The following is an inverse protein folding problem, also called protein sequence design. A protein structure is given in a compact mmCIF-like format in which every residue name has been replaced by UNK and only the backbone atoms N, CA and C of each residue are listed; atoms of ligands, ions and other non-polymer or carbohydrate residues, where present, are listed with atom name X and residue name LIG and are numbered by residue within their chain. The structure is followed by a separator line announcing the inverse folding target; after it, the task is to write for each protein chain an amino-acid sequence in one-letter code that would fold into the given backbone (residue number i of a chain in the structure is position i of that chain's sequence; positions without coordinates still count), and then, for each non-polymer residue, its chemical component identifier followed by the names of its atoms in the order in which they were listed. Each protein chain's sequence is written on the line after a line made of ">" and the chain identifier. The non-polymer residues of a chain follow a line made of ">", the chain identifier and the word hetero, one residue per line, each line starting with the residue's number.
data_IF_733808249191
#
_entry.id   IF_733808249191
#
_cell.length_a   1.000
_cell.length_b   1.000
_cell.length_c   1.000
_cell.angle_alpha   90.00
_cell.angle_beta   90.00
_cell.angle_gamma   90.00
#
_symmetry.space_group_name_H-M   'P 1'
#
loop_
_entity.id
_entity.type
_entity.pdbx_description
1 polymer ?
#
# COMPACT_ATOMS: atom_id res chain seq x y z
N UNK A 1 -24.34 -0.19 -41.61
CA UNK A 1 -24.41 0.85 -40.38
C UNK A 1 -24.92 0.67 -38.92
N UNK A 2 -23.13 0.37 -38.50
CA UNK A 2 -22.83 0.28 -36.96
C UNK A 2 -24.33 2.04 -36.27
N UNK A 3 -24.87 1.32 -35.22
CA UNK A 3 -25.91 2.40 -34.53
C UNK A 3 -24.31 3.25 -33.48
N UNK A 4 -24.08 4.34 -33.57
CA UNK A 4 -23.73 5.02 -32.43
C UNK A 4 -24.32 4.37 -30.95
N UNK A 5 -23.50 3.82 -30.31
CA UNK A 5 -23.62 3.89 -28.52
C UNK A 5 -23.02 5.36 -28.08
N UNK A 6 -24.63 5.99 -27.91
CA UNK A 6 -24.56 7.27 -27.04
C UNK A 6 -23.16 7.23 -26.11
N UNK A 7 -21.85 7.94 -25.81
CA UNK A 7 -21.20 7.64 -24.59
C UNK A 7 -22.52 7.97 -23.48
N UNK A 8 -22.33 6.45 -22.86
CA UNK A 8 -23.11 6.57 -21.76
C UNK A 8 -22.18 6.63 -20.77
N UNK A 9 -22.31 8.06 -19.87
CA UNK A 9 -21.57 8.93 -19.21
C UNK A 9 -21.84 8.67 -17.60
N UNK A 10 -20.94 7.74 -17.77
CA UNK A 10 -20.78 6.49 -16.19
C UNK A 10 -19.28 7.26 -15.55
N UNK A 11 -19.91 6.78 -13.91
CA UNK A 11 -18.54 6.61 -13.10
C UNK A 11 -17.71 5.32 -13.32
N UNK A 12 -15.95 5.90 -13.25
CA UNK A 12 -15.12 5.08 -13.67
C UNK A 12 -15.45 3.74 -12.44
N UNK A 13 -15.21 2.28 -13.23
CA UNK A 13 -15.31 1.61 -12.79
C UNK A 13 -14.19 1.59 -11.81
N UNK A 14 -13.71 1.57 -10.68
CA UNK A 14 -12.50 0.83 -9.59
C UNK A 14 -13.04 0.62 -8.44
N UNK A 15 -11.64 -0.46 -7.70
CA UNK A 15 -11.69 -0.77 -6.48
C UNK A 15 -10.84 -0.43 -5.44
N UNK A 16 -11.53 -0.04 -4.50
CA UNK A 16 -12.70 0.90 -3.73
C UNK A 16 -13.45 1.37 -4.66
N UNK A 17 -15.05 1.31 -4.72
CA UNK A 17 -15.80 2.56 -5.76
C UNK A 17 -15.41 3.41 -4.98
N UNK A 18 -15.24 4.86 -5.90
CA UNK A 18 -15.73 6.08 -5.66
C UNK A 18 -16.12 6.26 -4.84
N UNK A 19 -16.47 7.45 -3.66
CA UNK A 19 -17.56 7.91 -2.64
C UNK A 19 -18.58 8.64 -3.48
N UNK A 20 -18.52 9.92 -4.36
CA UNK A 20 -18.77 10.92 -5.12
C UNK A 20 -18.96 11.01 -6.40
N UNK A 21 -19.42 10.89 -7.42
CA UNK A 21 -18.76 10.89 -8.43
C UNK A 21 -20.29 12.22 -9.35
N UNK A 22 -19.81 12.83 -9.61
CA UNK A 22 -20.68 13.94 -10.68
C UNK A 22 -19.90 14.23 -11.86
N UNK A 23 -20.88 13.71 -13.06
CA UNK A 23 -20.61 13.26 -14.17
C UNK A 23 -20.56 14.81 -15.19
N UNK A 24 -19.99 14.95 -16.01
CA UNK A 24 -19.90 15.72 -17.15
C UNK A 24 -19.66 15.17 -18.47
N UNK A 25 -20.06 16.32 -19.54
CA UNK A 25 -20.05 15.94 -21.01
C UNK A 25 -18.65 15.55 -21.69
N UNK A 26 -18.45 14.88 -22.48
CA UNK A 26 -16.97 14.51 -23.16
C UNK A 26 -16.32 13.36 -22.70
N UNK A 27 -15.16 13.11 -23.03
CA UNK A 27 -14.43 11.91 -22.46
C UNK A 27 -12.82 12.62 -22.40
N UNK A 28 -11.85 12.35 -21.54
CA UNK A 28 -10.44 12.71 -21.54
C UNK A 28 -9.91 11.38 -22.05
N UNK A 29 -8.75 11.35 -22.60
CA UNK A 29 -7.97 10.77 -23.54
C UNK A 29 -6.45 10.82 -23.12
N UNK A 30 -5.52 9.69 -22.26
CA UNK A 30 -4.49 9.65 -22.45
C UNK A 30 -3.91 9.48 -23.76
N UNK A 31 -2.73 10.49 -23.91
CA UNK A 31 -1.63 10.13 -25.13
C UNK A 31 -0.53 9.88 -24.71
N UNK A 32 0.36 9.53 -25.52
CA UNK A 32 1.71 9.89 -25.20
C UNK A 32 2.72 11.06 -25.11
N UNK A 33 1.86 12.11 -25.83
CA UNK A 33 2.06 13.43 -25.65
C UNK A 33 1.52 14.50 -24.44
N UNK A 34 1.14 13.93 -23.07
CA UNK A 34 0.86 14.04 -22.11
C UNK A 34 1.97 13.81 -21.26
N UNK A 35 1.92 14.74 -20.33
CA UNK A 35 2.79 15.01 -19.17
C UNK A 35 2.12 15.12 -18.08
N UNK A 36 3.14 14.78 -16.70
CA UNK A 36 2.38 14.46 -15.40
C UNK A 36 2.87 15.51 -15.30
N UNK A 37 2.25 16.76 -14.46
CA UNK A 37 2.41 18.05 -13.61
C UNK A 37 2.34 18.51 -12.61
N UNK A 38 2.93 19.11 -11.70
CA UNK A 38 3.21 19.23 -10.45
C UNK A 38 3.52 21.03 -10.29
N UNK A 39 3.44 21.82 -9.34
CA UNK A 39 3.76 22.77 -9.01
C UNK A 39 4.96 22.69 -8.66
N UNK A 40 5.98 23.64 -8.52
CA UNK A 40 7.48 23.65 -8.20
C UNK A 40 7.49 23.26 -6.83
N UNK A 41 6.38 23.94 -6.06
CA UNK A 41 6.40 23.67 -4.43
C UNK A 41 5.85 22.36 -4.02
N UNK A 42 5.09 22.10 -4.68
CA UNK A 42 4.78 20.80 -4.22
C UNK A 42 5.57 19.72 -4.91
N UNK A 43 6.12 19.86 -6.25
CA UNK A 43 7.06 18.80 -6.50
C UNK A 43 8.40 18.50 -5.05
N UNK A 44 8.36 19.46 -4.03
CA UNK A 44 9.59 18.89 -3.19
C UNK A 44 8.84 17.78 -2.41
N UNK A 45 7.19 18.08 -2.33
CA UNK A 45 6.60 16.86 -0.79
C UNK A 45 6.38 15.76 -2.32
N UNK A 46 5.91 15.51 -3.87
CA UNK A 46 5.63 14.62 -4.13
C UNK A 46 6.29 13.71 -5.01
N UNK A 47 7.82 14.35 -5.03
CA UNK A 47 8.87 13.58 -6.20
C UNK A 47 8.83 12.34 -6.17
N UNK A 48 8.82 11.53 -4.68
CA UNK A 48 9.12 10.08 -5.21
C UNK A 48 7.70 9.75 -5.22
N UNK A 49 6.63 9.91 -5.11
CA UNK A 49 5.51 9.60 -5.36
C UNK A 49 5.14 9.53 -6.97
N UNK A 50 5.76 10.66 -7.59
CA UNK A 50 5.14 11.22 -8.55
C UNK A 50 5.81 10.13 -9.92
N UNK A 51 7.46 9.77 -9.13
CA UNK A 51 8.00 9.27 -9.85
C UNK A 51 8.18 7.55 -10.43
N UNK A 52 7.16 7.47 -8.58
CA UNK A 52 6.59 6.19 -8.84
C UNK A 52 5.02 5.66 -10.02
N UNK A 53 4.35 6.89 -9.71
CA UNK A 53 3.49 7.27 -10.43
C UNK A 53 3.69 6.85 -12.08
N UNK A 54 4.66 7.23 -12.33
CA UNK A 54 4.82 7.82 -13.61
C UNK A 54 5.91 5.78 -13.76
N UNK A 55 6.16 5.26 -13.47
CA UNK A 55 6.69 3.78 -13.68
C UNK A 55 5.38 2.71 -13.47
N UNK A 56 4.78 2.95 -12.95
CA UNK A 56 3.26 2.42 -12.40
C UNK A 56 2.48 2.79 -13.63
N UNK A 57 2.23 3.85 -14.16
CA UNK A 57 1.44 4.37 -15.21
C UNK A 57 1.91 3.66 -16.29
N UNK A 58 2.88 4.17 -16.72
CA UNK A 58 3.74 2.99 -18.19
C UNK A 58 3.81 1.40 -17.86
N UNK A 59 4.00 1.17 -16.85
CA UNK A 59 3.62 -0.23 -17.02
C UNK A 59 2.11 -0.81 -17.23
N UNK A 60 0.81 0.30 -16.31
CA UNK A 60 -0.40 -0.50 -16.59
C UNK A 60 -1.11 0.20 -18.41
N UNK A 61 -0.58 1.12 -19.11
CA UNK A 61 -0.69 1.91 -19.67
C UNK A 61 -0.40 2.09 -21.21
N UNK A 62 1.08 1.30 -20.93
CA UNK A 62 2.31 1.44 -22.03
C UNK A 62 2.78 2.60 -22.12
N UNK A 63 2.37 3.96 -21.66
CA UNK A 63 2.53 5.22 -22.14
C UNK A 63 3.20 6.02 -21.07
N UNK A 64 4.86 6.00 -21.66
CA UNK A 64 5.65 7.02 -20.88
C UNK A 64 5.80 8.68 -21.22
N UNK A 65 4.74 8.65 -20.22
CA UNK A 65 4.83 10.57 -19.83
C UNK A 65 5.57 10.62 -19.17
N UNK A 66 6.22 12.15 -19.49
CA UNK A 66 7.35 13.08 -18.70
C UNK A 66 6.78 13.61 -17.86
N UNK A 67 7.37 13.87 -16.41
CA UNK A 67 7.04 14.67 -15.30
C UNK A 67 8.06 15.65 -15.14
N UNK A 68 7.02 17.19 -15.15
CA UNK A 68 7.21 18.13 -15.69
C UNK A 68 6.60 19.19 -14.53
N UNK A 69 7.44 20.22 -14.14
CA UNK A 69 6.98 21.15 -13.64
C UNK A 69 6.54 22.70 -14.05
N UNK A 70 5.26 23.32 -13.69
CA UNK A 70 4.48 23.98 -14.05
C UNK A 70 2.98 23.66 -14.06
N UNK A 71 2.42 24.48 -15.18
CA UNK A 71 1.00 24.99 -15.34
C UNK A 71 0.40 23.79 -16.55
N UNK A 72 -0.41 23.20 -16.26
CA UNK A 72 -1.00 21.82 -17.01
C UNK A 72 -1.55 22.17 -18.34
N UNK A 73 -0.91 21.53 -19.53
CA UNK A 73 -1.47 21.42 -20.77
C UNK A 73 -2.72 20.85 -21.25
N UNK A 74 -3.60 21.29 -22.04
CA UNK A 74 -4.74 20.13 -22.26
C UNK A 74 -4.49 18.75 -22.59
N UNK A 75 -4.68 17.35 -22.21
CA UNK A 75 -4.40 16.44 -22.49
C UNK A 75 -3.57 16.19 -20.75
N UNK A 76 -2.79 16.94 -20.25
CA UNK A 76 -1.92 16.37 -19.01
C UNK A 76 -2.66 16.13 -17.70
N UNK A 77 -1.92 15.25 -17.37
CA UNK A 77 -2.32 14.84 -15.49
C UNK A 77 -1.77 15.98 -14.52
N UNK A 78 -2.02 16.54 -13.73
CA UNK A 78 -1.75 17.54 -12.74
C UNK A 78 -2.16 16.93 -11.30
N UNK A 79 -0.89 16.46 -10.80
CA UNK A 79 -0.92 16.70 -9.03
C UNK A 79 -1.08 17.65 -8.26
N UNK A 80 -1.07 18.36 -7.37
CA UNK A 80 -1.77 19.42 -6.28
C UNK A 80 -1.84 19.13 -5.13
N UNK A 81 -0.99 19.97 -4.00
CA UNK A 81 -1.30 19.62 -2.19
C UNK A 81 -2.41 21.04 -2.31
N UNK A 82 -3.13 20.81 -1.35
CA UNK A 82 -4.56 21.27 -0.81
C UNK A 82 -5.21 21.05 -1.58
N UNK A 83 -6.39 21.36 -0.48
CA UNK A 83 -7.76 21.24 -1.34
C UNK A 83 -8.73 22.25 -0.31
N UNK A 84 -9.51 22.56 -0.98
CA UNK A 84 -10.60 23.43 0.00
C UNK A 84 -11.60 22.98 0.39
N UNK A 85 -11.54 21.24 0.83
CA UNK A 85 -12.42 20.47 1.47
C UNK A 85 -11.63 19.95 2.46
N UNK A 86 -11.99 19.99 3.48
CA UNK A 86 -11.84 19.74 4.74
C UNK A 86 -12.28 18.53 4.92
N UNK A 87 -13.13 18.25 4.50
CA UNK A 87 -14.39 17.27 5.22
C UNK A 87 -13.46 15.63 4.58
N UNK A 88 -12.67 15.74 3.63
CA UNK A 88 -11.85 14.74 2.91
C UNK A 88 -10.66 13.42 3.69
N UNK A 89 -10.41 14.56 4.70
CA UNK A 89 -9.37 14.07 5.79
C UNK A 89 -7.55 14.17 5.05
N UNK A 90 -6.72 12.90 5.64
CA UNK A 90 -5.57 12.99 4.99
C UNK A 90 -5.44 12.03 3.99
N UNK A 91 -6.83 11.07 3.41
CA UNK A 91 -6.47 9.93 2.85
C UNK A 91 -7.43 10.47 1.32
N UNK A 92 -8.43 11.59 1.48
CA UNK A 92 -9.08 11.40 0.77
C UNK A 92 -8.55 12.60 -0.40
N UNK A 93 -8.94 12.59 -1.72
CA UNK A 93 -8.87 13.11 -2.91
C UNK A 93 -9.96 13.78 -3.51
N UNK A 94 -9.58 15.00 -4.47
CA UNK A 94 -10.82 15.20 -5.32
C UNK A 94 -9.84 14.76 -6.80
N UNK A 95 -10.84 14.61 -7.73
CA UNK A 95 -10.22 14.15 -8.73
C UNK A 95 -11.45 15.12 -10.19
N UNK A 96 -10.73 16.28 -10.65
CA UNK A 96 -11.43 16.71 -11.84
C UNK A 96 -10.93 16.55 -13.19
N UNK A 97 -11.98 15.98 -13.99
CA UNK A 97 -11.33 15.25 -15.28
C UNK A 97 -12.29 16.07 -16.60
N UNK A 98 -11.47 17.23 -16.78
CA UNK A 98 -11.90 17.62 -18.26
C UNK A 98 -11.08 17.67 -19.47
N UNK A 99 -10.60 18.65 -19.79
CA UNK A 99 -9.58 19.23 -20.66
C UNK A 99 -8.13 18.85 -19.85
N UNK A 100 -7.93 19.30 -18.76
CA UNK A 100 -7.14 18.08 -17.87
C UNK A 100 -7.65 17.40 -16.86
N UNK A 101 -6.66 16.60 -16.80
CA UNK A 101 -7.00 15.68 -15.33
C UNK A 101 -6.35 16.15 -14.28
N UNK A 102 -6.91 16.62 -13.02
CA UNK A 102 -6.57 17.16 -11.98
C UNK A 102 -6.93 16.30 -10.63
N UNK A 103 -6.04 15.84 -10.20
CA UNK A 103 -5.81 15.46 -8.33
C UNK A 103 -5.67 16.10 -7.88
N UNK A 104 -6.37 16.65 -6.57
CA UNK A 104 -5.82 17.54 -5.55
C UNK A 104 -6.24 16.72 -4.24
N UNK A 105 -5.45 17.00 -3.12
CA UNK A 105 -5.39 16.22 -1.89
C UNK A 105 -4.71 17.33 -0.69
N UNK A 106 -5.14 16.75 0.46
CA UNK A 106 -4.74 17.49 1.44
C UNK A 106 -3.60 17.08 2.26
N UNK A 107 -2.56 16.02 1.72
CA UNK A 107 -1.90 15.19 1.80
C UNK A 107 -1.34 14.27 0.91
N UNK A 108 0.42 14.09 0.58
CA UNK A 108 0.57 13.11 0.09
C UNK A 108 0.20 11.96 -0.08
N UNK A 109 -0.40 11.09 1.04
CA UNK A 109 -1.57 10.05 0.80
C UNK A 109 -2.61 9.80 0.46
N UNK A 110 -3.15 11.35 -0.12
CA UNK A 110 -4.88 11.28 -0.60
C UNK A 110 -3.82 11.42 -1.78
N UNK A 111 -3.30 11.94 -2.13
CA UNK A 111 -2.82 12.22 -3.77
C UNK A 111 -1.87 10.88 -4.43
N UNK A 112 -1.53 10.09 -3.52
CA UNK A 112 -1.38 8.61 -3.74
C UNK A 112 -2.14 7.75 -3.89
N UNK A 113 -3.46 7.73 -2.77
CA UNK A 113 -4.53 7.15 -3.46
C UNK A 113 -5.73 7.34 -4.56
N UNK A 114 -5.57 9.24 -5.32
CA UNK A 114 -5.90 9.55 -6.13
C UNK A 114 -5.13 8.51 -7.45
N UNK A 115 -3.83 8.58 -7.19
CA UNK A 115 -3.32 7.90 -8.17
C UNK A 115 -3.38 6.47 -8.27
N UNK A 116 -3.47 5.76 -7.48
CA UNK A 116 -4.30 4.48 -7.73
C UNK A 116 -5.83 4.15 -7.94
N UNK A 117 -6.16 5.15 -8.17
CA UNK A 117 -7.44 5.34 -8.95
C UNK A 117 -7.44 5.11 -10.38
N UNK A 118 -6.26 6.72 -10.84
CA UNK A 118 -5.77 6.72 -12.24
C UNK A 118 -5.26 5.80 -12.84
N UNK A 119 -4.06 4.80 -12.07
CA UNK A 119 -3.63 3.41 -12.75
C UNK A 119 -4.58 2.38 -13.16
N UNK A 120 -6.20 2.61 -12.23
CA UNK A 120 -6.86 1.57 -12.17
C UNK A 120 -8.02 1.73 -13.58
N UNK A 121 -8.12 3.07 -13.30
CA UNK A 121 -8.62 3.32 -14.82
C UNK A 121 -7.95 3.67 -15.86
N UNK A 122 -6.72 3.94 -16.43
CA UNK A 122 -5.90 3.61 -17.42
C UNK A 122 -5.44 2.07 -17.82
N UNK A 123 -5.39 0.97 -16.58
CA UNK A 123 -5.24 -0.05 -17.07
C UNK A 123 -6.65 -0.78 -17.68
N UNK A 124 -7.79 -0.16 -17.81
CA UNK A 124 -8.97 -0.34 -18.65
C UNK A 124 -9.06 0.29 -19.83
N UNK A 125 -9.33 1.30 -19.98
CA UNK A 125 -9.21 2.32 -20.98
C UNK A 125 -8.05 3.45 -21.08
N UNK A 126 -7.95 3.98 -21.80
CA UNK A 126 -6.73 5.35 -22.50
C UNK A 126 -8.18 6.44 -21.97
N UNK A 127 -9.20 6.24 -22.46
CA UNK A 127 -10.06 6.92 -22.36
C UNK A 127 -11.45 6.89 -21.24
N UNK A 128 -11.33 7.88 -20.13
CA UNK A 128 -12.64 8.33 -19.14
C UNK A 128 -13.60 9.06 -19.45
N UNK A 129 -14.76 9.05 -18.72
CA UNK A 129 -15.75 10.18 -18.86
C UNK A 129 -15.33 11.07 -18.06
N UNK A 130 -15.77 12.59 -18.62
CA UNK A 130 -15.20 13.71 -17.60
C UNK A 130 -16.51 13.63 -16.52
N UNK A 131 -15.85 14.27 -15.74
CA UNK A 131 -16.39 14.58 -14.44
C UNK A 131 -15.48 15.20 -12.79
N UNK A 132 -16.13 14.84 -11.85
CA UNK A 132 -15.57 14.85 -10.91
C UNK A 132 -16.15 14.02 -10.01
N UNK A 133 -14.78 13.39 -9.59
CA UNK A 133 -14.74 12.01 -8.39
C UNK A 133 -14.17 13.08 -6.93
N UNK A 134 -14.67 12.82 -5.93
CA UNK A 134 -14.44 13.30 -4.20
C UNK A 134 -14.76 11.67 -3.67
N UNK A 135 -13.60 11.56 -3.44
CA UNK A 135 -13.22 10.07 -2.79
C UNK A 135 -12.41 10.10 -1.35
N UNK A 136 -12.85 9.09 -0.16
CA UNK A 136 -12.32 9.12 1.18
C UNK A 136 -12.74 7.78 2.01
N UNK A 137 -11.66 7.16 2.04
CA UNK A 137 -11.76 5.96 3.23
C UNK A 137 -12.81 6.13 4.32
N UNK A 138 -14.27 5.43 4.62
CA UNK A 138 -15.01 5.48 5.45
C UNK A 138 -14.74 4.91 6.46
N UNK A 139 -13.53 4.02 6.64
CA UNK A 139 -12.82 3.48 7.84
C UNK A 139 -11.24 3.69 7.84
N UNK A 140 -11.03 4.62 8.81
CA UNK A 140 -8.87 4.95 9.15
C UNK A 140 -8.40 3.83 8.50
N UNK A 141 -8.62 2.53 9.24
CA UNK A 141 -7.72 1.20 9.59
C UNK A 141 -7.66 0.45 8.30
N UNK A 142 -7.63 -0.33 7.56
CA UNK A 142 -7.59 -0.67 6.01
C UNK A 142 -6.46 -1.65 6.70
N UNK A 143 -6.55 -3.15 7.18
CA UNK A 143 -5.23 -3.50 7.06
C UNK A 143 -5.48 -5.23 6.39
N UNK A 144 -4.00 -5.88 6.56
CA UNK A 144 -4.24 -6.98 6.12
C UNK A 144 -2.81 -8.04 7.19
N UNK A 145 -3.45 -8.91 7.30
CA UNK A 145 -2.08 -9.91 8.74
C UNK A 145 -1.65 -10.57 7.64
N UNK A 146 -0.61 -11.01 7.69
CA UNK A 146 0.52 -11.79 6.95
C UNK A 146 0.91 -12.70 8.27
N UNK A 147 0.80 -13.92 8.06
CA UNK A 147 1.52 -14.78 8.86
C UNK A 147 2.57 -15.37 8.22
N UNK A 148 3.64 -14.91 8.69
CA UNK A 148 5.20 -15.39 8.19
C UNK A 148 5.86 -16.61 9.26
N UNK A 149 5.49 -16.52 10.35
CA UNK A 149 5.64 -17.47 11.65
C UNK A 149 5.30 -19.25 11.47
N UNK A 150 4.63 -19.28 10.56
CA UNK A 150 4.16 -20.44 10.16
C UNK A 150 4.98 -21.07 9.06
N UNK A 151 4.95 -20.52 8.07
CA UNK A 151 5.36 -20.22 6.87
C UNK A 151 6.20 -19.45 6.32
N UNK A 152 7.71 -19.33 5.88
CA UNK A 152 9.03 -18.66 5.43
C UNK A 152 7.78 -17.62 4.07
N UNK A 153 7.86 -16.40 3.92
CA UNK A 153 7.69 -15.52 2.48
C UNK A 153 8.77 -14.80 2.54
N UNK A 154 9.36 -15.37 1.43
CA UNK A 154 10.75 -13.95 0.37
C UNK A 154 10.32 -12.87 0.83
N UNK A 155 11.29 -11.83 0.82
CA UNK A 155 10.88 -10.52 1.00
C UNK A 155 10.19 -10.16 -0.27
N UNK A 156 11.10 -10.35 -1.57
CA UNK A 156 10.05 -10.22 -2.75
C UNK A 156 8.46 -10.40 -2.63
N UNK A 157 8.27 -11.21 -2.22
CA UNK A 157 7.20 -12.12 -2.11
C UNK A 157 6.14 -10.93 -1.40
N UNK A 158 6.67 -10.68 0.09
CA UNK A 158 5.71 -9.53 1.12
C UNK A 158 5.83 -8.40 0.03
N UNK A 159 6.90 -7.71 -0.31
CA UNK A 159 6.65 -6.64 -1.24
C UNK A 159 6.15 -6.65 -2.41
N UNK A 160 5.61 -7.91 -2.87
CA UNK A 160 4.44 -8.12 -3.84
C UNK A 160 2.85 -8.23 -3.30
N UNK A 161 2.66 -8.33 -2.07
CA UNK A 161 1.49 -8.16 -1.21
C UNK A 161 1.46 -6.79 -0.90
N UNK A 162 2.20 -5.84 -0.25
CA UNK A 162 1.81 -4.48 -0.26
C UNK A 162 1.75 -3.93 -1.96
N UNK A 163 2.44 -4.17 -2.38
CA UNK A 163 2.10 -3.50 -4.16
C UNK A 163 0.27 -3.76 -4.21
N UNK A 164 0.11 -5.19 -3.89
CA UNK A 164 -1.82 -5.34 -3.90
C UNK A 164 -2.17 -4.84 -2.96
N UNK A 165 -1.91 -4.45 -2.15
CA UNK A 165 -2.70 -3.59 -0.91
C UNK A 165 -2.58 -2.44 -1.35
N UNK A 166 -1.87 -1.65 -1.45
CA UNK A 166 -1.60 -0.64 -1.99
C UNK A 166 -2.88 -0.06 -3.51
N UNK A 167 -2.81 -1.19 -4.34
CA UNK A 167 -3.80 -0.96 -5.28
C UNK A 167 -5.31 -1.28 -4.73
N UNK A 168 -5.69 -2.25 -3.46
CA UNK A 168 -6.78 -1.55 -2.96
C UNK A 168 -7.06 -0.78 -2.24
N UNK A 169 -6.08 0.80 -2.24
CA UNK A 169 -6.05 1.61 -0.89
C UNK A 169 -5.70 0.71 0.37
N UNK A 170 -5.57 -0.18 0.79
CA UNK A 170 -5.31 -0.76 2.20
C UNK A 170 -4.09 0.05 2.93
N UNK A 171 -3.91 0.33 4.02
CA UNK A 171 -2.77 1.54 4.61
C UNK A 171 -1.90 0.41 5.85
N UNK A 172 -2.41 -0.33 6.33
CA UNK A 172 -1.12 -1.26 7.11
C UNK A 172 -1.71 -2.96 6.70
N UNK A 173 -0.15 -3.50 7.18
CA UNK A 173 -0.06 -4.67 7.43
C UNK A 173 0.74 -5.28 8.47
N UNK A 174 -0.16 -6.07 9.02
CA UNK A 174 0.37 -6.43 9.97
C UNK A 174 1.25 -7.83 10.52
N UNK A 175 2.49 -7.89 10.29
CA UNK A 175 3.13 -9.13 10.25
C UNK A 175 3.19 -9.91 11.33
N UNK A 176 2.70 -11.10 11.46
CA UNK A 176 3.23 -12.23 12.30
C UNK A 176 4.13 -12.93 12.27
N UNK A 177 5.36 -12.49 13.01
CA UNK A 177 6.81 -12.86 12.70
C UNK A 177 6.93 -14.21 13.99
N UNK A 178 6.25 -14.19 14.95
CA UNK A 178 6.92 -15.51 15.85
C UNK A 178 5.41 -16.51 16.20
N UNK A 179 5.28 -17.34 16.53
CA UNK A 179 4.63 -18.36 16.94
C UNK A 179 5.49 -19.58 17.48
N UNK A 180 4.46 -20.93 16.76
CA UNK A 180 5.22 -22.10 17.52
C UNK A 180 6.19 -22.94 17.19
N UNK A 181 6.12 -22.77 15.69
CA UNK A 181 6.77 -22.98 14.24
C UNK A 181 8.05 -22.25 14.43
N UNK A 182 8.10 -21.08 14.57
CA UNK A 182 8.95 -20.01 14.44
C UNK A 182 9.15 -18.73 15.15
N UNK A 183 10.76 -18.31 15.26
CA UNK A 183 10.78 -17.03 15.73
C UNK A 183 11.37 -16.54 14.69
N UNK A 184 10.62 -15.83 13.26
CA UNK A 184 11.58 -14.98 12.59
C UNK A 184 12.58 -13.74 12.42
N UNK A 185 12.80 -13.21 13.55
CA UNK A 185 13.02 -12.18 13.56
C UNK A 185 14.76 -12.32 14.27
N UNK A 186 15.86 -11.93 13.22
CA UNK A 186 17.26 -12.27 13.63
C UNK A 186 17.53 -11.41 14.48
N UNK A 187 17.92 -11.70 15.85
CA UNK A 187 18.17 -10.51 16.82
C UNK A 187 20.01 -11.15 16.71
N UNK A 188 20.67 -10.13 17.20
CA UNK A 188 22.36 -10.44 17.66
C UNK A 188 22.40 -10.08 19.24
N UNK A 189 21.44 -9.99 19.70
CA UNK A 189 21.43 -10.23 21.14
C UNK A 189 20.88 -11.25 21.74
N UNK A 190 20.05 -12.29 21.08
CA UNK A 190 19.66 -13.70 21.62
C UNK A 190 20.11 -14.52 20.00
N UNK A 191 21.19 -14.82 19.52
CA UNK A 191 22.05 -16.01 18.82
C UNK A 191 21.44 -17.01 19.40
N UNK A 192 20.43 -17.59 18.47
CA UNK A 192 19.99 -19.22 18.21
C UNK A 192 18.74 -18.52 18.22
N UNK A 193 18.11 -17.75 18.74
CA UNK A 193 16.49 -17.83 18.60
C UNK A 193 15.52 -17.54 17.15
N UNK A 194 16.46 -17.35 16.21
CA UNK A 194 15.69 -16.97 15.11
C UNK A 194 16.04 -18.25 14.16
N UNK A 195 14.71 -19.10 13.93
CA UNK A 195 15.08 -19.69 12.67
C UNK A 195 16.37 -20.14 11.96
N UNK A 196 17.01 -21.31 12.05
CA UNK A 196 18.69 -21.24 11.61
C UNK A 196 18.69 -20.43 9.97
N UNK A 197 17.49 -21.04 9.19
CA UNK A 197 17.72 -20.65 7.99
C UNK A 197 16.14 -19.49 7.22
N UNK A 198 15.66 -19.36 7.56
CA UNK A 198 14.53 -18.83 7.35
C UNK A 198 14.07 -17.94 8.34
N UNK A 199 14.90 -16.79 8.40
CA UNK A 199 14.37 -15.59 9.11
C UNK A 199 14.51 -14.50 8.59
N UNK A 200 14.18 -13.03 8.82
CA UNK A 200 14.38 -11.85 8.67
C UNK A 200 15.36 -11.14 9.09
N UNK A 201 15.94 -10.54 8.38
CA UNK A 201 17.42 -10.13 8.87
C UNK A 201 16.78 -8.11 9.48
N UNK A 202 17.73 -7.53 10.31
CA UNK A 202 17.69 -5.75 10.44
C UNK A 202 17.16 -5.82 9.29
N UNK A 203 18.02 -5.94 8.06
CA UNK A 203 18.50 -5.22 7.20
C UNK A 203 16.76 -5.48 5.72
N UNK A 204 16.49 -6.62 6.05
CA UNK A 204 15.27 -7.58 5.60
C UNK A 204 14.35 -6.55 6.22
N UNK A 205 13.82 -6.17 7.29
CA UNK A 205 12.64 -5.63 7.82
C UNK A 205 12.90 -4.40 7.50
N UNK A 206 13.74 -3.19 7.68
CA UNK A 206 14.63 -2.41 6.66
C UNK A 206 13.87 -1.91 5.44
N UNK A 207 14.32 -2.84 4.59
CA UNK A 207 13.60 -3.01 3.02
C UNK A 207 12.08 -2.82 3.20
N UNK A 208 11.90 -4.08 3.72
CA UNK A 208 10.02 -4.16 4.01
C UNK A 208 9.46 -3.05 4.71
N UNK A 209 9.84 -2.16 5.41
CA UNK A 209 9.47 -0.51 6.09
C UNK A 209 9.75 0.45 4.84
N UNK A 210 10.62 0.28 4.47
CA UNK A 210 10.98 1.74 3.23
C UNK A 210 9.86 1.38 2.20
N UNK A 211 9.94 0.17 2.07
CA UNK A 211 9.31 -0.39 0.54
C UNK A 211 7.63 -0.03 1.03
N UNK A 212 7.17 -0.25 2.22
CA UNK A 212 5.85 -0.53 2.44
C UNK A 212 5.45 1.50 2.59
N UNK A 213 6.42 2.08 2.99
CA UNK A 213 6.14 3.52 2.99
C UNK A 213 6.23 3.97 1.92
N UNK A 214 6.13 3.66 0.95
CA UNK A 214 6.67 4.21 -0.65
C UNK A 214 5.47 3.78 -1.20
N UNK A 215 4.14 3.35 -0.67
CA UNK A 215 3.24 2.92 -0.71
C UNK A 215 1.93 3.13 0.08
N UNK A 216 2.63 4.32 1.12
CA UNK A 216 1.86 4.92 2.20
C UNK A 216 1.05 3.44 2.87
N UNK A 217 1.68 2.34 3.29
CA UNK A 217 1.33 1.61 3.60
C UNK A 217 1.98 1.19 4.90
N UNK A 218 1.80 1.07 6.18
CA UNK A 218 2.18 1.56 7.92
C UNK A 218 2.61 -0.43 7.75
N UNK A 219 3.78 -0.78 8.07
CA UNK A 219 4.16 -1.94 9.00
C UNK A 219 3.80 -2.05 10.41
N UNK A 220 3.25 -3.14 10.31
CA UNK A 220 2.86 -3.45 11.97
C UNK A 220 3.87 -4.89 12.01
N UNK A 221 4.55 -4.83 13.29
CA UNK A 221 5.40 -5.99 13.32
C UNK A 221 4.67 -6.75 14.83
N UNK A 222 4.48 -7.82 14.45
CA UNK A 222 4.50 -8.73 15.64
C UNK A 222 5.11 -10.04 16.12
N UNK A 223 5.19 -9.65 17.83
CA UNK A 223 5.74 -10.83 18.48
C UNK A 223 5.10 -11.14 19.85
N UNK A 224 4.53 -12.21 19.26
CA UNK A 224 3.07 -12.89 20.14
C UNK A 224 3.64 -13.63 21.48
N UNK A 225 2.80 -13.79 22.16
CA UNK A 225 3.01 -13.82 23.85
C UNK A 225 1.69 -14.18 24.42
N UNK A 226 1.39 -13.92 25.64
CA UNK A 226 2.35 -15.46 26.18
C UNK A 226 2.40 -16.80 25.47
N UNK A 227 0.97 -17.13 25.09
CA UNK A 227 0.56 -18.56 24.04
C UNK A 227 1.54 -18.19 22.34
N UNK A 228 1.38 -19.10 22.05
CA UNK A 228 1.90 -19.23 20.87
C UNK A 228 3.75 -19.37 21.18
N UNK A 229 4.14 -19.70 22.01
CA UNK A 229 5.38 -19.57 22.35
C UNK A 229 6.59 -20.42 22.13
N UNK A 230 6.48 -21.60 21.31
CA UNK A 230 7.18 -22.69 21.64
C UNK A 230 8.46 -22.92 21.05
N UNK A 231 8.86 -21.74 19.92
CA UNK A 231 10.29 -21.41 19.53
C UNK A 231 10.97 -20.80 20.75
N UNK A 232 10.54 -20.01 22.07
CA UNK A 232 11.41 -19.25 22.97
C UNK A 232 11.38 -20.72 24.14
N UNK A 233 10.57 -21.29 24.22
CA UNK A 233 10.86 -22.25 25.20
C UNK A 233 11.98 -23.38 24.81
N UNK A 234 11.92 -23.80 23.41
CA UNK A 234 13.33 -24.39 22.45
C UNK A 234 14.72 -23.64 22.67
N UNK A 235 14.29 -22.74 22.65
CA UNK A 235 15.52 -22.13 22.70
C UNK A 235 15.95 -21.55 24.23
N UNK A 236 14.80 -21.25 25.16
CA UNK A 236 15.30 -21.39 26.80
C UNK A 236 14.50 -21.99 27.64
N UNK A 237 14.32 -22.89 27.95
CA UNK A 237 13.60 -23.86 28.49
C UNK A 237 12.92 -23.34 30.18
N UNK A 238 13.36 -22.24 30.63
CA UNK A 238 13.12 -21.46 31.46
C UNK A 238 12.24 -20.45 31.45
N UNK A 239 11.67 -20.40 29.76
CA UNK A 239 11.17 -19.35 29.52
C UNK A 239 9.57 -20.31 29.78
N UNK A 240 9.54 -21.21 29.76
CA UNK A 240 8.28 -21.61 29.98
C UNK A 240 7.18 -21.54 30.97
N UNK A 241 5.94 -21.71 31.04
CA UNK A 241 4.97 -20.75 31.95
C UNK A 241 5.09 -22.32 32.90
N UNK A 242 4.54 -21.87 34.46
CA UNK A 242 4.08 -22.77 35.38
C UNK A 242 3.56 -23.04 35.35
N UNK A 243 2.44 -21.90 34.53
CA UNK A 243 1.05 -22.32 34.64
C UNK A 243 0.41 -23.29 34.06
N UNK A 244 -0.49 -24.58 34.68
CA UNK A 244 -0.46 -25.49 34.08
C UNK A 244 -1.93 -25.69 32.91
N UNK A 245 -2.40 -24.75 32.92
CA UNK A 245 -3.32 -24.28 31.40
C UNK A 245 -2.70 -23.43 30.09
N UNK A 246 -1.83 -23.49 30.45
CA UNK A 246 -0.60 -22.63 29.50
C UNK A 246 0.29 -23.72 28.83
N UNK A 247 0.59 -24.96 29.57
CA UNK A 247 1.88 -25.97 29.78
C UNK A 247 2.12 -26.09 28.80
N UNK A 248 2.92 -26.11 27.18
CA UNK A 248 2.51 -26.50 25.98
C UNK A 248 3.88 -26.59 26.07
N UNK A 249 4.81 -27.99 25.93
CA UNK A 249 6.57 -27.59 26.19
C UNK A 249 7.15 -29.09 27.00
N UNK A 250 8.08 -29.44 26.07
CA UNK A 250 8.28 -30.25 27.00
C UNK A 250 9.58 -29.78 28.16
N UNK A 251 9.08 -30.46 29.79
CA UNK A 251 10.23 -30.36 30.58
C UNK A 251 11.50 -30.92 30.07
N UNK A 252 12.29 -29.67 30.80
CA UNK A 252 13.82 -29.84 31.57
C UNK A 252 13.24 -30.82 32.93
N UNK A 253 13.25 -31.95 32.74
CA UNK A 253 13.62 -33.17 34.12
C UNK A 253 15.07 -32.36 34.65
N UNK A 254 14.73 -31.83 35.66
CA UNK A 254 16.12 -31.62 36.46
C UNK A 254 15.94 -33.11 36.90
N UNK A 255 16.92 -33.47 36.76
CA UNK A 255 17.84 -34.99 37.66
C UNK A 255 18.27 -34.10 39.10
N UNK A 256 17.19 -33.70 39.81
CA UNK A 256 17.81 -33.23 40.89
C UNK A 256 17.95 -35.14 41.80
N UNK A 257 19.32 -35.20 41.82
CA UNK A 257 19.91 -36.47 42.82
C UNK A 257 20.20 -35.48 43.94
N UNK A 258 19.38 -36.12 44.73
CA UNK A 258 19.70 -35.50 46.43
C UNK A 258 20.40 -35.95 46.92
#
# INVERSE_FOLDING_TARGET
>A
MAASVGSVISQPLVYPNIQEWTAANGNFKLSGDASIVCSHDDLIHLQNDLLQFQEDLESVSCMKLKLISGDPGRGDIQFALGTDIEKIGMEGYLMDIGKTLVVRANTAQGIFYGMQTLLQIFKQDSRVSRGRAVDYPIVGMRGFMMDVARDYFEVDYIESVIRKLAWMKMNFIHMHFTDREAFRLKSDLFPGLAHPTEHYTKQDIRRLQDYAARYHIMLIPEIEMPAHASSYTEYNPYLAFDCASMRVGHKVTENFEA
#
